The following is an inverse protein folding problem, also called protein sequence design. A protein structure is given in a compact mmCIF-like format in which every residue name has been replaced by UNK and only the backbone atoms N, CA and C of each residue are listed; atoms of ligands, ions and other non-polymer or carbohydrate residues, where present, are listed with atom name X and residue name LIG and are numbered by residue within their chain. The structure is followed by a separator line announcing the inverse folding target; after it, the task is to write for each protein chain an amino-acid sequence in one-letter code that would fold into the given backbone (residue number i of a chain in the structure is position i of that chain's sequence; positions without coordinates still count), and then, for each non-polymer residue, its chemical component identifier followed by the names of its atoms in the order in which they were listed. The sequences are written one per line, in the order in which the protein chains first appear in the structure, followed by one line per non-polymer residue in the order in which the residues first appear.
data_IF_259168388111
#
_entry.id   IF_259168388111
#
_cell.length_a   1.000
_cell.length_b   1.000
_cell.length_c   1.000
_cell.angle_alpha   90.00
_cell.angle_beta   90.00
_cell.angle_gamma   90.00
#
_symmetry.space_group_name_H-M   'P 1'
#
loop_
_entity.id
_entity.type
_entity.pdbx_description
1 polymer ?
#
# COMPACT_ATOMS: atom_id res chain seq x y z
N UNK A 1 12.10 43.73 2.84
CA UNK A 1 11.91 43.04 4.16
C UNK A 1 10.69 42.27 3.76
N UNK A 2 9.54 42.64 3.78
CA UNK A 2 8.20 41.66 3.55
C UNK A 2 8.61 40.56 2.53
N UNK A 3 9.02 41.17 1.35
CA UNK A 3 9.24 40.16 -0.24
C UNK A 3 10.33 38.93 0.30
N UNK A 4 11.37 39.31 0.97
CA UNK A 4 12.43 37.82 1.92
C UNK A 4 11.39 36.68 2.21
N UNK A 5 10.75 37.17 3.38
CA UNK A 5 10.03 36.25 4.30
C UNK A 5 8.89 35.72 3.53
N UNK A 6 8.41 36.48 2.58
CA UNK A 6 7.41 35.65 1.48
C UNK A 6 8.27 34.34 0.38
N UNK A 7 8.85 35.48 0.15
CA UNK A 7 9.90 34.08 -0.75
C UNK A 7 10.51 33.02 0.16
N UNK A 8 10.91 32.99 1.21
CA UNK A 8 11.12 31.74 2.15
C UNK A 8 9.96 30.85 2.57
N UNK A 9 9.04 31.35 2.65
CA UNK A 9 7.33 30.56 3.04
C UNK A 9 7.30 30.06 1.82
N UNK A 10 7.50 30.39 0.67
CA UNK A 10 7.31 29.86 -0.61
C UNK A 10 7.90 28.68 -0.40
N UNK A 11 9.37 29.03 -0.60
CA UNK A 11 10.29 27.80 -0.73
C UNK A 11 10.36 26.53 0.46
N UNK A 12 9.90 26.90 1.62
CA UNK A 12 9.63 25.79 2.29
C UNK A 12 8.59 24.82 2.45
N UNK A 13 7.41 25.83 1.86
CA UNK A 13 6.17 25.02 1.10
C UNK A 13 6.50 23.70 0.17
N UNK A 14 7.22 24.48 -0.68
CA UNK A 14 7.64 23.80 -2.27
C UNK A 14 8.30 22.22 -1.63
N UNK A 15 9.02 22.27 -0.55
CA UNK A 15 10.27 20.97 -0.11
C UNK A 15 9.41 20.37 0.72
N UNK A 16 8.42 20.69 0.72
CA UNK A 16 7.63 19.99 1.74
C UNK A 16 6.66 18.84 1.17
N UNK A 17 6.21 19.17 -0.11
CA UNK A 17 5.47 18.47 -1.53
C UNK A 17 6.29 17.43 -2.04
N UNK A 18 7.66 17.87 -2.04
CA UNK A 18 8.70 17.16 -3.02
C UNK A 18 8.91 15.83 -1.81
N UNK A 19 9.06 15.80 -0.74
CA UNK A 19 9.09 14.93 0.58
C UNK A 19 8.04 13.94 0.63
N UNK A 20 6.83 14.20 0.94
CA UNK A 20 5.64 13.38 0.58
C UNK A 20 5.08 12.59 -0.25
N UNK A 21 5.83 13.01 -1.65
CA UNK A 21 5.90 12.09 -2.86
C UNK A 21 7.04 11.37 -2.96
N UNK A 22 7.82 11.47 -2.60
CA UNK A 22 8.80 10.47 -2.70
C UNK A 22 8.80 9.22 -1.80
N UNK A 23 7.99 9.99 -0.53
CA UNK A 23 8.26 8.61 0.56
C UNK A 23 6.77 7.52 -0.15
N UNK A 24 5.93 8.29 -0.64
CA UNK A 24 4.53 7.17 -1.28
C UNK A 24 5.18 6.67 -1.98
N UNK A 25 5.99 7.06 -3.39
CA UNK A 25 6.44 6.19 -4.71
C UNK A 25 7.47 5.35 -3.54
N UNK A 26 8.00 5.13 -2.36
CA UNK A 26 9.21 4.03 -1.70
C UNK A 26 7.60 3.10 -1.46
N UNK A 27 6.73 3.57 -0.78
CA UNK A 27 5.61 2.62 -0.23
C UNK A 27 5.15 1.99 -1.40
N UNK A 28 5.16 2.24 -2.07
CA UNK A 28 4.24 1.86 -3.56
C UNK A 28 5.68 0.44 -4.38
N UNK A 29 6.38 1.03 -4.30
CA UNK A 29 7.59 -0.12 -4.40
C UNK A 29 7.75 -1.07 -3.39
N UNK A 30 7.51 -0.56 -2.25
CA UNK A 30 8.00 -1.77 -0.84
C UNK A 30 6.67 -2.51 -1.02
N UNK A 31 5.05 -1.84 -1.14
CA UNK A 31 4.06 -2.70 -1.23
C UNK A 31 4.16 -3.68 -2.20
N UNK A 32 4.67 -3.49 -2.96
CA UNK A 32 4.35 -4.34 -4.54
C UNK A 32 5.44 -5.49 -4.01
N UNK A 33 6.86 -5.44 -3.50
CA UNK A 33 7.50 -6.57 -3.00
C UNK A 33 6.93 -7.41 -2.13
N UNK A 34 6.36 -7.01 -0.82
CA UNK A 34 5.57 -7.34 -0.15
C UNK A 34 4.33 -8.43 -0.27
N UNK A 35 3.84 -7.79 -1.56
CA UNK A 35 2.83 -7.89 -2.29
C UNK A 35 2.91 -9.59 -2.82
N UNK A 36 4.21 -9.19 -3.65
CA UNK A 36 4.68 -10.51 -4.51
C UNK A 36 5.23 -11.69 -3.82
N UNK A 37 6.18 -11.15 -2.62
CA UNK A 37 7.27 -11.72 -2.69
C UNK A 37 7.65 -12.50 -0.89
N UNK A 38 6.98 -11.46 -0.15
CA UNK A 38 7.52 -11.61 1.27
C UNK A 38 6.30 -12.38 1.89
N UNK A 39 4.32 -11.73 1.53
CA UNK A 39 3.70 -12.22 2.11
C UNK A 39 2.86 -13.30 0.97
N UNK A 40 3.02 -13.16 -0.35
CA UNK A 40 2.78 -13.94 -2.09
C UNK A 40 1.34 -13.67 -1.69
N UNK A 41 0.91 -12.08 -1.81
CA UNK A 41 -0.86 -12.20 -1.82
C UNK A 41 -1.09 -12.76 -3.53
N UNK A 42 -0.25 -12.16 -4.44
CA UNK A 42 -0.30 -12.79 -6.34
C UNK A 42 -0.44 -14.54 -6.07
N UNK A 43 -0.51 -15.21 -4.93
CA UNK A 43 -0.30 -16.81 -5.32
C UNK A 43 -2.23 -17.26 -4.98
N UNK A 44 -2.71 -16.15 -4.42
CA UNK A 44 -4.03 -16.29 -4.40
C UNK A 44 -5.01 -15.16 -5.05
N UNK A 45 -4.61 -13.80 -5.40
CA UNK A 45 -5.20 -12.87 -5.86
C UNK A 45 -5.08 -11.93 -6.85
N UNK A 46 -5.61 -12.01 -8.02
CA UNK A 46 -5.64 -11.16 -9.06
C UNK A 46 -5.17 -9.69 -8.81
N UNK A 47 -4.68 -8.82 -9.38
CA UNK A 47 -3.92 -7.74 -9.02
C UNK A 47 -3.27 -6.78 -10.10
N UNK A 48 -3.97 -6.07 -11.03
CA UNK A 48 -3.32 -6.01 -12.70
C UNK A 48 -1.83 -4.99 -12.66
N UNK A 49 -1.85 -4.12 -11.13
CA UNK A 49 -0.92 -3.26 -10.97
C UNK A 49 0.55 -4.06 -10.86
N UNK A 50 0.38 -5.39 -10.07
CA UNK A 50 1.12 -6.50 -9.47
C UNK A 50 1.46 -7.35 -10.72
N UNK A 51 0.80 -7.64 -11.51
CA UNK A 51 1.21 -8.40 -12.42
C UNK A 51 0.66 -9.83 -12.03
N UNK A 52 -0.45 -9.84 -11.55
CA UNK A 52 -1.09 -11.02 -10.17
C UNK A 52 -1.85 -11.54 -10.99
N UNK A 53 -2.24 -12.72 -11.36
CA UNK A 53 -3.87 -13.23 -12.25
C UNK A 53 -4.31 -14.20 -11.81
N UNK A 54 -4.15 -14.78 -10.50
CA UNK A 54 -4.50 -15.92 -9.71
C UNK A 54 -6.10 -15.46 -9.22
N UNK A 55 -7.00 -16.62 -8.99
CA UNK A 55 -8.22 -16.36 -9.14
C UNK A 55 -8.81 -17.30 -7.72
N UNK A 56 -7.59 -17.84 -7.11
CA UNK A 56 -8.49 -18.49 -5.56
C UNK A 56 -9.14 -17.40 -4.28
N UNK A 57 -8.26 -16.04 -4.43
CA UNK A 57 -9.06 -15.15 -3.99
C UNK A 57 -10.04 -14.24 -4.63
N UNK A 58 -10.42 -13.31 -3.78
CA UNK A 58 -11.12 -12.31 -4.88
C UNK A 58 -10.10 -11.07 -5.63
N UNK A 59 -10.59 -10.92 -6.64
CA UNK A 59 -9.96 -10.00 -7.89
C UNK A 59 -10.05 -8.96 -7.15
N UNK A 60 -8.71 -8.30 -7.02
CA UNK A 60 -8.16 -6.95 -6.00
C UNK A 60 -8.55 -5.95 -6.77
N UNK A 61 -8.88 -5.84 -8.65
CA UNK A 61 -9.13 -5.16 -9.47
C UNK A 61 -10.52 -4.44 -8.67
N UNK A 62 -11.68 -5.62 -8.81
CA UNK A 62 -12.85 -5.37 -9.28
C UNK A 62 -13.50 -5.30 -7.96
N UNK A 63 -13.05 -4.93 -6.24
CA UNK A 63 -13.87 -4.84 -5.18
C UNK A 63 -13.75 -3.76 -4.75
N UNK A 64 -14.27 -2.86 -3.87
CA UNK A 64 -13.71 -1.37 -3.36
C UNK A 64 -13.05 -1.62 -2.10
N UNK A 65 -11.78 -1.34 -2.49
CA UNK A 65 -11.12 -1.76 -1.31
C UNK A 65 -10.36 -0.19 -0.57
N UNK A 66 -10.60 -0.09 0.67
CA UNK A 66 -10.30 1.23 1.53
C UNK A 66 -8.60 0.50 1.97
N UNK A 67 -8.43 1.37 2.45
CA UNK A 67 -6.51 0.99 2.75
C UNK A 67 -6.93 0.42 4.44
N UNK A 68 -8.06 0.51 4.89
CA UNK A 68 -8.26 -0.01 6.69
C UNK A 68 -9.17 -1.14 5.95
N UNK A 69 -9.49 -1.58 5.21
CA UNK A 69 -10.53 -2.43 4.97
C UNK A 69 -9.59 -3.77 5.00
N UNK A 70 -8.56 -3.37 3.88
CA UNK A 70 -7.13 -4.82 3.16
C UNK A 70 -6.42 -4.59 4.82
N UNK A 71 -5.92 -3.70 5.47
CA UNK A 71 -5.43 -4.05 6.98
C UNK A 71 -6.11 -5.07 7.85
N UNK A 72 -7.57 -4.84 7.79
CA UNK A 72 -8.28 -5.57 8.56
C UNK A 72 -8.02 -6.62 7.76
N UNK A 73 -8.21 -6.97 6.83
CA UNK A 73 -8.29 -8.53 6.07
C UNK A 73 -7.09 -8.67 6.19
N UNK A 74 -5.75 -8.46 6.24
CA UNK A 74 -4.25 -8.66 6.18
C UNK A 74 -4.19 -9.34 7.53
N UNK A 75 -4.28 -8.42 8.69
CA UNK A 75 -4.44 -8.46 9.82
C UNK A 75 -4.80 -9.87 10.57
N UNK A 76 -6.21 -9.90 10.35
CA UNK A 76 -7.06 -11.30 10.98
C UNK A 76 -7.36 -12.36 9.78
N UNK A 77 -7.64 -11.89 8.82
CA UNK A 77 -7.37 -13.23 7.52
C UNK A 77 -9.00 -13.40 7.70
N UNK A 78 -9.26 -14.42 6.58
CA UNK A 78 -10.76 -14.68 6.23
C UNK A 78 -10.68 -15.97 5.46
N UNK A 79 -11.30 -16.68 6.00
CA UNK A 79 -11.58 -18.32 5.45
C UNK A 79 -10.04 -19.26 5.18
N UNK A 80 -9.21 -19.21 4.20
CA UNK A 80 -8.36 -19.68 4.00
C UNK A 80 -6.87 -18.89 3.75
N UNK A 81 -7.55 -17.43 3.61
CA UNK A 81 -6.83 -16.43 3.76
C UNK A 81 -5.74 -16.54 5.26
N UNK A 82 -4.45 -16.16 5.07
CA UNK A 82 -3.59 -16.24 6.27
C UNK A 82 -3.64 -15.10 7.23
N UNK A 83 -3.83 -15.22 8.26
CA UNK A 83 -3.91 -14.12 9.65
C UNK A 83 -2.76 -13.72 9.47
N UNK A 84 -2.41 -12.42 8.90
CA UNK A 84 -0.71 -12.69 8.79
C UNK A 84 0.10 -11.92 9.34
N UNK A 85 -0.94 -10.91 10.02
CA UNK A 85 -0.58 -10.03 11.45
C UNK A 85 -1.12 -11.09 12.69
N UNK A 86 -1.95 -11.40 12.99
CA UNK A 86 -1.92 -12.16 14.09
C UNK A 86 -1.53 -13.13 14.42
N UNK A 87 -0.67 -14.33 13.15
CA UNK A 87 0.18 -15.05 13.06
C UNK A 87 1.85 -14.92 12.90
N UNK A 88 2.29 -13.45 13.17
CA UNK A 88 3.18 -13.11 12.79
C UNK A 88 3.89 -13.01 11.74
N UNK A 89 3.19 -13.54 10.54
CA UNK A 89 4.12 -13.31 9.45
C UNK A 89 4.18 -12.22 8.55
N UNK A 90 3.65 -11.19 9.26
CA UNK A 90 3.79 -9.27 8.91
C UNK A 90 3.72 -8.83 9.80
N UNK A 91 4.81 -7.21 9.65
CA UNK A 91 5.22 -6.19 11.16
C UNK A 91 3.66 -5.50 10.36
N UNK A 92 3.70 -5.13 11.81
CA UNK A 92 2.24 -3.90 11.45
C UNK A 92 2.69 -2.84 10.27
N UNK A 93 4.08 -2.87 10.29
CA UNK A 93 4.72 -1.82 9.14
C UNK A 93 4.30 -2.15 8.06
N UNK A 94 4.63 -3.79 7.92
CA UNK A 94 4.69 -3.99 6.19
C UNK A 94 3.51 -4.60 6.07
N UNK A 95 2.18 -4.58 6.92
CA UNK A 95 0.93 -4.74 6.89
C UNK A 95 0.59 -3.07 6.28
N UNK A 96 0.94 -2.00 6.48
CA UNK A 96 0.42 -0.80 6.76
C UNK A 96 0.80 -0.17 5.67
N UNK A 97 1.78 -0.87 4.68
CA UNK A 97 2.83 -0.52 3.79
C UNK A 97 1.65 -1.61 2.77
N UNK A 98 1.47 -2.19 2.65
CA UNK A 98 1.03 -3.29 1.72
C UNK A 98 -0.25 -3.45 1.33
N UNK A 99 -1.00 -2.33 2.85
CA UNK A 99 -2.60 -2.53 2.71
C UNK A 99 -2.82 -1.17 1.68
N UNK A 100 -1.83 0.33 1.94
CA UNK A 100 -1.46 1.36 1.38
C UNK A 100 -1.18 0.83 -0.40
N UNK A 101 -0.73 -0.13 -0.31
CA UNK A 101 -0.01 -0.29 -2.06
C UNK A 101 -1.68 -0.77 -2.63
N UNK A 102 -1.89 -1.99 -2.06
CA UNK A 102 -3.12 -2.31 -2.72
C UNK A 102 -4.49 -1.52 -2.77
N UNK A 103 -4.59 -0.71 -1.70
CA UNK A 103 -6.08 0.12 -2.20
C UNK A 103 -5.23 1.16 -2.77
N UNK A 104 -4.43 1.70 -3.49
CA UNK A 104 -4.25 2.36 -4.03
C UNK A 104 -3.53 1.76 -5.35
N UNK A 105 -3.59 0.48 -5.77
CA UNK A 105 -3.67 -0.29 -7.19
C UNK A 105 -4.69 -0.86 -7.58
N UNK A 106 -5.96 -1.02 -6.73
CA UNK A 106 -6.75 -1.75 -7.11
C UNK A 106 -7.57 -0.92 -8.17
N UNK A 107 -7.99 -1.39 -9.25
CA UNK A 107 -8.55 -0.73 -10.45
C UNK A 107 -7.69 0.19 -11.41
N UNK A 108 -6.40 0.43 -11.39
CA UNK A 108 -5.52 1.00 -12.18
C UNK A 108 -4.89 0.15 -12.86
#
# INVERSE_FOLDING_TARGET
MKVKKFLLIILFIFTINIQNSLAEDDKMIKGLEIFNEVAGCAACHALKAAGAEANIGPNLDTVNLTEELVKDMVTYGLGVMPAYGEEGILTKEEIDIVSFYVANSSGK
#
